data_IF_825539662643
#
_entry.id   IF_825539662643
#
_cell.length_a   1.000
_cell.length_b   1.000
_cell.length_c   1.000
_cell.angle_alpha   90.00
_cell.angle_beta   90.00
_cell.angle_gamma   90.00
#
_symmetry.space_group_name_H-M   'P 1'
#
loop_
_entity.id
_entity.type
_entity.pdbx_description
1 polymer ?
#
# COMPACT_ATOMS: atom_id res chain seq x y z
N UNK A 1 -73.91 28.65 72.96
CA UNK A 1 -72.40 28.59 73.83
C UNK A 1 -71.52 27.78 72.85
N UNK A 2 -71.51 28.49 71.51
CA UNK A 2 -69.93 27.81 70.74
C UNK A 2 -68.96 26.78 70.63
N UNK A 3 -69.28 25.23 70.29
CA UNK A 3 -67.87 24.62 70.73
C UNK A 3 -67.75 24.27 69.44
N UNK A 4 -66.48 24.93 68.74
CA UNK A 4 -65.79 24.25 67.37
C UNK A 4 -65.06 23.05 67.23
N UNK A 5 -65.31 22.28 66.35
CA UNK A 5 -64.92 21.09 65.58
C UNK A 5 -63.78 20.82 65.43
N UNK A 6 -62.95 20.26 65.50
CA UNK A 6 -61.39 19.98 64.99
C UNK A 6 -61.71 19.09 63.94
N UNK A 7 -61.22 19.36 62.70
CA UNK A 7 -61.36 18.09 61.40
C UNK A 7 -59.59 17.77 61.62
N UNK A 8 -59.12 16.58 61.61
CA UNK A 8 -57.72 15.97 61.66
C UNK A 8 -57.91 15.43 60.03
N UNK A 9 -56.74 15.78 59.68
CA UNK A 9 -56.49 15.85 58.34
C UNK A 9 -55.19 14.56 57.91
N UNK A 10 -55.59 13.40 57.39
CA UNK A 10 -54.55 12.46 57.46
C UNK A 10 -53.58 12.46 56.21
N UNK A 11 -52.04 12.39 56.21
CA UNK A 11 -51.53 12.76 55.64
C UNK A 11 -51.27 10.90 54.59
N UNK A 12 -51.02 10.30 53.73
CA UNK A 12 -50.66 9.79 53.34
C UNK A 12 -49.42 10.03 52.46
N UNK A 13 -48.34 8.56 52.77
CA UNK A 13 -46.65 8.59 52.45
C UNK A 13 -46.90 7.89 51.34
N UNK A 14 -46.76 8.57 50.51
CA UNK A 14 -46.29 7.98 48.67
C UNK A 14 -45.06 7.57 48.67
N UNK A 15 -44.60 6.05 49.07
CA UNK A 15 -43.28 5.65 48.59
C UNK A 15 -43.18 5.42 46.97
N UNK A 16 -41.94 6.50 46.62
CA UNK A 16 -41.55 6.55 45.20
C UNK A 16 -40.41 5.57 45.33
N UNK A 17 -40.58 4.55 44.34
CA UNK A 17 -39.45 3.78 44.10
C UNK A 17 -38.60 3.97 42.68
N UNK A 18 -37.38 4.80 42.86
CA UNK A 18 -36.85 5.13 41.75
C UNK A 18 -35.97 3.91 41.28
N UNK A 19 -36.48 3.63 39.89
CA UNK A 19 -35.94 3.32 39.27
C UNK A 19 -34.39 3.64 38.37
N UNK A 20 -33.35 3.12 38.64
CA UNK A 20 -32.11 3.63 38.21
C UNK A 20 -32.19 2.50 36.73
N UNK A 21 -32.19 2.59 35.95
CA UNK A 21 -31.69 2.19 34.73
C UNK A 21 -30.30 2.90 34.72
N UNK A 22 -29.30 1.38 34.60
CA UNK A 22 -28.00 1.67 34.51
C UNK A 22 -27.89 1.60 33.49
N UNK A 23 -27.64 2.10 32.52
CA UNK A 23 -27.46 2.49 31.12
C UNK A 23 -25.92 1.55 31.25
N UNK A 24 -25.96 -0.01 31.01
CA UNK A 24 -24.93 -0.26 30.13
C UNK A 24 -24.60 0.36 29.43
N UNK A 25 -23.32 1.61 28.92
CA UNK A 25 -22.65 1.85 27.34
C UNK A 25 -22.22 0.29 27.15
N UNK A 26 -22.50 -0.46 26.35
CA UNK A 26 -21.25 -1.23 26.06
C UNK A 26 -20.38 -0.57 25.28
N UNK A 27 -18.89 -0.62 25.36
CA UNK A 27 -18.04 0.37 25.14
C UNK A 27 -18.39 0.14 23.28
N UNK A 28 -18.47 0.85 22.38
CA UNK A 28 -18.56 1.10 21.25
C UNK A 28 -16.30 0.01 20.74
N UNK A 29 -16.49 -1.34 20.56
CA UNK A 29 -15.32 -1.61 19.67
C UNK A 29 -14.82 -0.92 18.58
N UNK A 30 -13.87 0.09 19.03
CA UNK A 30 -12.87 1.29 18.18
C UNK A 30 -12.06 0.30 17.49
N UNK A 31 -11.87 0.33 16.12
CA UNK A 31 -10.67 0.06 15.92
C UNK A 31 -9.01 0.80 16.51
N UNK A 32 -8.07 0.48 16.33
CA UNK A 32 -6.78 1.39 16.47
C UNK A 32 -6.28 1.97 15.30
N UNK A 33 -6.15 3.08 15.34
CA UNK A 33 -5.86 4.39 14.82
C UNK A 33 -4.48 4.90 14.52
N UNK A 34 -4.10 6.04 14.19
CA UNK A 34 -2.84 6.76 14.11
C UNK A 34 -2.13 7.09 15.42
N UNK A 35 -3.01 7.34 16.96
CA UNK A 35 -2.15 7.74 17.57
C UNK A 35 -2.38 6.35 19.14
N UNK A 36 -2.78 5.71 18.52
CA UNK A 36 -2.77 4.33 19.30
C UNK A 36 -1.12 3.36 18.90
N UNK A 37 -0.51 2.80 19.91
CA UNK A 37 0.57 2.17 19.85
C UNK A 37 1.07 1.52 18.51
N UNK A 38 1.92 1.58 17.84
CA UNK A 38 1.89 0.78 16.28
C UNK A 38 2.43 -0.65 16.81
N UNK A 39 1.76 -1.60 15.95
CA UNK A 39 2.51 -2.95 16.27
C UNK A 39 4.09 -3.29 15.84
N UNK A 40 4.15 -4.05 16.46
CA UNK A 40 5.73 -4.78 16.28
C UNK A 40 5.95 -5.97 16.63
N UNK A 41 7.12 -6.94 15.72
CA UNK A 41 7.10 -8.03 16.24
C UNK A 41 9.18 -7.78 16.36
N UNK A 42 9.30 -8.36 17.52
CA UNK A 42 10.19 -9.12 17.70
C UNK A 42 10.86 -9.92 17.19
N UNK A 43 12.44 -10.35 16.73
CA UNK A 43 13.14 -11.42 16.34
C UNK A 43 12.80 -12.74 17.06
N UNK A 44 11.61 -12.92 15.69
CA UNK A 44 11.46 -14.84 16.27
C UNK A 44 12.91 -15.95 16.19
N UNK A 45 13.74 -15.38 15.36
CA UNK A 45 14.84 -16.62 14.92
C UNK A 45 16.12 -15.33 15.97
N UNK A 46 17.24 -16.32 15.22
CA UNK A 46 18.35 -15.17 15.83
C UNK A 46 18.60 -14.17 15.38
N UNK A 47 18.51 -12.75 16.24
CA UNK A 47 18.69 -11.23 15.87
C UNK A 47 19.33 -11.09 14.69
N UNK A 48 19.37 -10.39 13.98
CA UNK A 48 20.53 -10.10 12.97
C UNK A 48 20.64 -8.71 13.20
N UNK A 49 20.20 -8.28 14.01
CA UNK A 49 20.12 -6.49 14.19
C UNK A 49 19.83 -5.24 13.58
N UNK A 50 18.70 -5.97 12.59
CA UNK A 50 17.92 -5.12 11.65
C UNK A 50 16.89 -4.62 11.69
N UNK A 51 16.50 -3.86 11.05
CA UNK A 51 14.76 -3.07 11.61
C UNK A 51 14.23 -2.99 10.29
N UNK A 52 12.82 -3.33 10.04
CA UNK A 52 12.01 -3.08 9.50
C UNK A 52 10.93 -2.36 9.62
N UNK A 53 10.11 -1.19 8.65
CA UNK A 53 9.25 -0.14 8.83
C UNK A 53 8.05 -0.63 7.58
N UNK A 54 7.23 -0.85 8.43
CA UNK A 54 6.14 -0.69 7.30
C UNK A 54 5.11 0.46 7.51
N UNK A 55 4.75 1.24 6.15
CA UNK A 55 3.76 2.35 6.39
C UNK A 55 2.48 1.55 6.49
N UNK A 56 1.94 2.34 7.10
CA UNK A 56 0.22 2.58 7.71
C UNK A 56 0.06 3.77 7.95
N UNK A 57 0.31 4.69 7.16
CA UNK A 57 0.20 6.32 7.08
C UNK A 57 -0.28 6.43 5.62
N UNK A 58 -0.99 5.92 4.45
CA UNK A 58 -1.42 6.06 3.49
C UNK A 58 -2.36 5.05 3.12
N UNK A 59 -3.19 4.65 4.33
CA UNK A 59 -4.58 4.32 3.66
C UNK A 59 -4.05 2.55 3.30
N UNK A 60 -3.52 2.02 3.87
CA UNK A 60 -2.90 0.39 3.92
C UNK A 60 -4.40 -0.23 4.96
N UNK A 61 -5.08 0.37 5.34
CA UNK A 61 -6.65 -0.08 5.44
C UNK A 61 -7.96 0.15 5.12
N UNK A 62 -7.28 0.84 4.22
CA UNK A 62 -8.81 1.49 3.14
C UNK A 62 -9.35 0.66 2.45
N UNK A 63 -10.97 0.44 2.45
CA UNK A 63 -11.36 -0.27 1.62
C UNK A 63 -11.56 -2.01 1.81
N UNK A 64 -10.99 -2.83 1.09
CA UNK A 64 -11.07 -3.99 0.95
C UNK A 64 -9.47 -4.02 1.18
N UNK A 65 -8.51 -3.18 1.60
CA UNK A 65 -7.14 -3.62 1.73
C UNK A 65 -7.26 -3.59 3.50
N UNK A 66 -5.95 -4.62 3.76
CA UNK A 66 -5.67 -4.32 5.29
C UNK A 66 -3.90 -5.10 5.31
N UNK A 67 -3.39 -4.26 4.61
CA UNK A 67 -2.21 -4.47 4.62
C UNK A 67 -1.22 -3.62 5.65
N UNK A 68 -1.35 -4.13 7.12
CA UNK A 68 -0.82 -4.46 8.15
C UNK A 68 -0.33 -5.06 8.50
N UNK A 69 0.94 -5.24 9.36
CA UNK A 69 2.06 -6.19 10.12
C UNK A 69 1.04 -7.31 10.79
N UNK A 70 -0.37 -7.15 11.66
CA UNK A 70 -1.30 -8.02 12.54
C UNK A 70 -2.45 -7.94 12.01
N UNK A 71 -2.39 -7.48 10.41
CA UNK A 71 -4.29 -8.30 9.52
C UNK A 71 -3.40 -8.74 8.03
N UNK A 72 -4.06 -8.60 7.31
CA UNK A 72 -3.79 -8.99 5.91
C UNK A 72 -2.65 -9.22 5.70
N UNK A 73 -1.37 -8.70 6.05
CA UNK A 73 0.32 -8.61 5.90
C UNK A 73 0.90 -9.32 7.08
N UNK A 74 0.21 -9.79 8.18
CA UNK A 74 0.92 -10.57 9.34
C UNK A 74 1.87 -12.10 8.55
N UNK A 75 1.28 -12.53 7.86
CA UNK A 75 2.26 -13.89 7.24
C UNK A 75 4.02 -13.47 7.19
N UNK A 76 4.07 -12.23 6.00
CA UNK A 76 5.20 -11.59 5.47
C UNK A 76 5.71 -11.17 6.79
N UNK A 77 5.16 -10.41 7.79
CA UNK A 77 5.78 -9.61 8.91
C UNK A 77 5.92 -10.53 9.69
N UNK A 78 5.92 -11.90 10.16
CA UNK A 78 6.13 -12.90 10.74
C UNK A 78 7.23 -13.81 9.58
N UNK A 79 7.40 -13.80 8.51
CA UNK A 79 8.31 -14.64 7.64
C UNK A 79 9.70 -13.66 7.95
N UNK A 80 9.57 -12.11 8.47
CA UNK A 80 10.37 -11.25 8.61
C UNK A 80 11.24 -11.66 10.17
N UNK A 81 10.04 -11.30 10.80
CA UNK A 81 10.48 -11.49 12.26
C UNK A 81 11.32 -13.14 12.39
N UNK A 82 11.22 -14.21 11.69
CA UNK A 82 11.12 -15.57 11.57
C UNK A 82 13.02 -15.36 11.24
N UNK A 83 13.11 -14.54 9.90
CA UNK A 83 14.72 -14.35 9.50
C UNK A 83 15.69 -13.03 10.21
N UNK A 84 15.16 -12.95 11.72
CA UNK A 84 15.78 -12.27 12.28
C UNK A 84 15.63 -10.93 12.74
N UNK A 85 14.62 -10.16 11.98
CA UNK A 85 14.48 -8.61 12.13
C UNK A 85 13.75 -8.26 12.96
N UNK A 86 13.87 -6.78 13.43
CA UNK A 86 12.87 -6.15 14.36
C UNK A 86 11.96 -6.02 13.38
N UNK A 87 10.31 -6.43 13.11
CA UNK A 87 9.40 -4.96 12.36
C UNK A 87 8.38 -4.95 13.38
N UNK A 88 8.01 -3.34 12.26
CA UNK A 88 6.87 -2.10 13.35
C UNK A 88 6.17 -1.41 12.27
N UNK A 89 4.84 -1.40 12.59
CA UNK A 89 4.27 -0.15 12.04
C UNK A 89 4.97 1.41 11.56
N UNK A 90 4.74 2.24 10.75
CA UNK A 90 4.51 3.74 11.42
C UNK A 90 3.04 4.01 11.23
N UNK A 91 2.93 4.59 12.41
CA UNK A 91 1.43 5.08 12.12
C UNK A 91 1.44 6.57 12.95
N UNK A 92 0.77 7.60 12.13
CA UNK A 92 0.90 8.98 12.68
C UNK A 92 -0.19 9.29 11.27
N UNK A 93 -0.71 10.65 11.54
CA UNK A 93 -1.44 11.59 10.52
C UNK A 93 -0.51 12.87 10.08
N UNK A 94 0.93 12.89 10.50
CA UNK A 94 1.56 13.88 10.22
C UNK A 94 2.46 13.27 8.50
N UNK A 95 2.87 14.26 8.02
CA UNK A 95 3.53 13.56 6.27
C UNK A 95 5.18 12.82 7.42
N UNK A 96 5.01 11.59 6.56
CA UNK A 96 6.62 10.84 6.66
C UNK A 96 7.67 12.03 5.97
N UNK A 97 8.62 11.74 7.15
CA UNK A 97 10.06 12.69 7.42
C UNK A 97 11.29 11.60 7.31
N UNK A 98 12.51 12.38 7.08
CA UNK A 98 13.46 11.18 6.87
C UNK A 98 13.89 10.80 8.38
N UNK A 99 13.03 11.57 9.27
CA UNK A 99 13.46 10.99 11.09
C UNK A 99 12.80 9.66 10.99
N UNK A 100 11.85 9.62 10.87
CA UNK A 100 10.78 8.72 10.79
C UNK A 100 12.05 7.33 10.02
N UNK A 101 11.89 7.67 9.14
CA UNK A 101 12.66 6.67 8.53
C UNK A 101 14.39 5.97 8.78
N UNK A 102 15.09 7.14 9.07
CA UNK A 102 16.64 6.83 9.03
C UNK A 102 16.84 5.47 10.29
N UNK A 103 16.03 5.43 11.16
CA UNK A 103 16.00 4.62 11.95
C UNK A 103 16.48 2.97 11.51
N UNK A 104 15.45 2.94 10.76
CA UNK A 104 15.15 1.57 9.66
C UNK A 104 15.89 0.98 9.44
N UNK A 105 16.44 -0.41 8.63
CA UNK A 105 17.07 -0.76 7.23
C UNK A 105 16.58 -0.94 6.27
N UNK A 106 15.15 -0.98 6.17
CA UNK A 106 13.98 -1.28 4.86
C UNK A 106 12.73 -0.36 5.75
N UNK A 107 12.00 -0.28 4.16
CA UNK A 107 10.66 0.65 4.70
C UNK A 107 9.87 -0.16 3.61
N UNK A 108 8.62 -0.71 4.16
CA UNK A 108 8.10 -1.16 2.92
C UNK A 108 6.99 -0.56 3.08
N UNK A 109 6.02 -0.49 1.89
CA UNK A 109 5.16 0.83 1.50
C UNK A 109 3.93 -0.47 0.94
N UNK A 110 3.12 -1.18 1.41
CA UNK A 110 2.43 -1.90 0.97
C UNK A 110 0.98 -0.80 0.26
N UNK A 111 0.29 -1.08 -0.83
CA UNK A 111 -0.32 -0.76 -1.72
C UNK A 111 -1.12 0.48 -1.31
N UNK A 112 -0.42 1.53 -1.25
CA UNK A 112 -0.80 3.40 -0.75
C UNK A 112 -2.07 3.65 -1.29
N UNK A 113 -2.97 3.90 -0.58
CA UNK A 113 -4.28 4.24 -1.33
C UNK A 113 -4.82 6.07 -0.78
N UNK A 114 -3.61 6.54 -0.47
CA UNK A 114 -3.53 7.73 -0.86
C UNK A 114 -2.22 8.53 -0.86
N UNK A 115 -2.25 9.54 -1.87
CA UNK A 115 -1.14 10.06 -2.75
C UNK A 115 0.13 10.64 -1.71
N UNK A 116 1.64 10.60 -1.77
CA UNK A 116 2.16 11.11 -1.05
C UNK A 116 2.28 12.40 -1.35
N UNK A 117 2.66 12.94 -0.76
CA UNK A 117 3.40 14.72 -0.60
C UNK A 117 4.92 14.92 -1.41
N UNK A 118 5.25 15.75 -1.85
CA UNK A 118 5.77 16.17 -2.25
C UNK A 118 7.09 16.13 -1.23
N UNK A 119 6.85 16.83 0.24
CA UNK A 119 7.47 16.81 0.67
C UNK A 119 7.91 15.04 1.52
N UNK A 120 7.21 14.15 1.41
CA UNK A 120 7.36 12.64 1.39
C UNK A 120 8.51 12.16 0.45
N UNK A 121 7.51 12.15 -0.62
CA UNK A 121 8.61 11.81 -1.48
C UNK A 121 9.73 12.05 -1.45
N UNK A 122 10.50 13.59 -1.17
CA UNK A 122 11.89 14.02 -0.87
C UNK A 122 12.54 13.20 0.24
N UNK A 123 11.80 13.21 1.16
CA UNK A 123 11.94 12.06 2.43
C UNK A 123 12.37 10.62 2.57
N UNK A 124 11.68 9.90 1.11
CA UNK A 124 12.01 9.26 1.38
C UNK A 124 13.29 8.89 0.09
N UNK A 125 13.28 9.45 -0.79
CA UNK A 125 14.38 10.06 -1.65
C UNK A 125 15.96 9.67 -0.71
N UNK A 126 15.74 10.76 0.32
CA UNK A 126 17.35 11.49 0.97
C UNK A 126 17.23 9.81 1.90
N UNK A 127 16.14 9.21 2.20
CA UNK A 127 16.21 7.84 2.98
C UNK A 127 17.42 6.93 2.42
N UNK A 128 16.84 6.69 1.05
CA UNK A 128 16.97 5.64 0.34
C UNK A 128 19.09 6.61 -0.31
N UNK A 129 18.99 7.97 -0.60
CA UNK A 129 20.48 8.29 -0.81
C UNK A 129 21.51 8.24 0.20
N UNK A 130 20.80 8.50 1.67
CA UNK A 130 21.57 8.05 2.60
C UNK A 130 21.94 6.86 3.04
N UNK A 131 21.54 5.88 1.74
CA UNK A 131 21.76 3.94 2.13
C UNK A 131 20.63 3.47 2.64
N UNK A 132 19.31 3.73 2.98
CA UNK A 132 17.93 3.24 3.56
C UNK A 132 17.90 2.56 1.96
N UNK A 133 16.47 1.66 2.19
CA UNK A 133 15.83 1.05 1.61
C UNK A 133 14.48 0.86 1.47
N UNK A 134 13.70 0.77 0.19
CA UNK A 134 12.67 1.03 0.21
C UNK A 134 12.13 -0.65 -0.72
N UNK A 135 11.18 -0.90 0.02
CA UNK A 135 10.07 -1.88 -1.12
C UNK A 135 8.79 -1.54 -1.12
N UNK A 136 8.22 -1.03 -2.53
CA UNK A 136 7.19 -0.71 -3.21
C UNK A 136 6.46 -1.81 -3.39
N UNK A 137 5.13 -2.48 -3.08
CA UNK A 137 4.22 -3.56 -3.13
C UNK A 137 2.65 -2.40 -3.36
N UNK A 138 3.07 -2.79 -5.46
CA UNK A 138 1.48 -2.25 -5.71
C UNK A 138 0.55 -3.06 -6.53
N UNK A 139 -0.23 -2.28 -6.39
CA UNK A 139 -1.60 -3.13 -7.01
C UNK A 139 -1.83 -3.22 -8.23
N UNK A 140 -2.88 -3.06 -9.26
CA UNK A 140 -2.94 -3.02 -10.49
C UNK A 140 -4.11 -1.40 -10.91
N UNK A 141 -3.96 -0.83 -12.33
CA UNK A 141 -4.63 0.44 -12.11
C UNK A 141 -6.31 0.05 -12.00
N UNK A 142 -7.04 1.07 -11.25
CA UNK A 142 -8.19 0.81 -10.98
C UNK A 142 -8.64 -0.05 -9.83
N UNK A 143 -7.52 -0.39 -8.39
CA UNK A 143 -7.41 -0.77 -7.69
C UNK A 143 -7.48 -0.02 -6.30
N UNK A 144 -8.07 1.58 -6.85
CA UNK A 144 -8.61 2.28 -5.55
C UNK A 144 -9.52 1.97 -4.67
N UNK A 145 -9.01 1.90 -3.54
CA UNK A 145 -9.66 0.82 -2.50
C UNK A 145 -10.59 2.10 -1.13
N UNK A 146 -10.52 2.91 -1.77
CA UNK A 146 -11.35 4.49 -0.73
C UNK A 146 -12.22 5.47 -1.65
N UNK A 147 -12.10 4.91 -2.98
CA UNK A 147 -12.72 6.03 -4.06
C UNK A 147 -11.81 7.48 -4.12
N UNK A 148 -11.00 7.17 -4.00
CA UNK A 148 -10.10 8.45 -3.96
C UNK A 148 -10.15 9.05 -4.88
N UNK A 149 -9.78 8.64 -6.32
CA UNK A 149 -9.02 8.03 -7.25
C UNK A 149 -7.58 8.02 -7.62
N UNK A 150 -7.32 7.46 -6.70
CA UNK A 150 -6.03 6.85 -6.55
C UNK A 150 -5.14 5.89 -6.37
N UNK A 151 -5.12 5.08 -7.26
CA UNK A 151 -4.11 3.79 -7.14
C UNK A 151 -2.56 3.90 -6.46
N UNK A 152 -2.32 2.08 -5.89
CA UNK A 152 -0.93 2.67 -5.35
C UNK A 152 -0.20 2.67 -6.59
N UNK A 153 -0.23 2.14 -7.74
CA UNK A 153 0.85 2.31 -8.73
C UNK A 153 0.99 4.09 -8.85
N UNK A 154 -0.46 4.65 -9.19
CA UNK A 154 -0.14 6.10 -9.23
C UNK A 154 0.41 6.97 -8.37
N UNK A 155 0.13 6.73 -6.94
CA UNK A 155 0.57 7.30 -5.51
C UNK A 155 2.34 7.18 -5.64
N UNK A 156 2.36 5.79 -5.92
CA UNK A 156 4.32 5.57 -5.79
C UNK A 156 4.60 6.32 -7.20
N UNK A 157 3.82 6.16 -8.39
CA UNK A 157 4.70 7.55 -9.84
C UNK A 157 4.91 8.44 -9.44
N UNK A 158 4.04 8.89 -8.74
CA UNK A 158 3.82 10.13 -8.24
C UNK A 158 3.13 10.82 -8.91
N UNK A 159 2.20 10.35 -9.88
CA UNK A 159 0.82 11.47 -10.41
C UNK A 159 -0.37 10.40 -11.04
N UNK A 160 -1.09 10.97 -11.50
CA UNK A 160 -2.06 10.58 -11.35
C UNK A 160 -2.85 10.59 -12.69
N UNK A 161 -2.55 8.95 -13.46
CA UNK A 161 -3.36 8.73 -14.92
C UNK A 161 -4.53 10.29 -15.57
N UNK A 162 -4.27 10.11 -16.57
CA UNK A 162 -5.34 11.28 -17.19
C UNK A 162 -5.59 12.78 -16.36
N UNK A 163 -4.83 13.58 -15.42
CA UNK A 163 -4.94 14.02 -14.30
C UNK A 163 -3.21 15.04 -13.78
N UNK A 164 -2.41 14.90 -15.14
CA UNK A 164 -1.02 15.58 -14.78
C UNK A 164 -1.41 16.78 -14.52
N UNK A 165 -1.97 17.48 -15.06
CA UNK A 165 -1.72 19.10 -14.92
C UNK A 165 -2.71 19.62 -13.69
N UNK A 166 -3.58 19.02 -13.33
CA UNK A 166 -4.46 18.57 -11.97
C UNK A 166 -4.70 17.35 -11.26
N UNK A 167 -3.75 17.00 -10.06
CA UNK A 167 -4.44 16.23 -9.35
C UNK A 167 -5.32 15.89 -8.78
N UNK A 168 -6.09 16.58 -8.37
CA UNK A 168 -7.29 16.23 -7.53
C UNK A 168 -8.58 17.06 -9.09
N UNK A 169 -7.96 16.90 -9.97
CA UNK A 169 -9.85 16.52 -11.03
C UNK A 169 -10.37 15.89 -10.64
N UNK A 170 -11.78 16.28 -10.69
CA UNK A 170 -13.05 15.99 -10.27
C UNK A 170 -13.07 15.56 -8.68
N UNK A 171 -12.44 16.16 -8.10
CA UNK A 171 -12.40 16.19 -6.61
C UNK A 171 -13.61 17.17 -6.43
N UNK A 172 -14.55 17.21 -5.16
CA UNK A 172 -14.93 18.29 -4.80
C UNK A 172 -14.43 19.53 -4.03
N UNK A 173 -14.68 19.95 -3.48
CA UNK A 173 -13.75 21.30 -2.89
C UNK A 173 -13.79 21.13 -1.55
N UNK A 174 -13.92 20.15 -0.95
CA UNK A 174 -14.31 19.74 0.66
C UNK A 174 -12.71 18.94 0.25
N UNK A 175 -12.85 17.43 -0.59
CA UNK A 175 -11.85 17.01 -0.85
C UNK A 175 -10.45 17.85 -1.19
N UNK A 176 -10.45 18.21 -2.03
CA UNK A 176 -8.94 19.32 -2.68
C UNK A 176 -8.68 20.16 -1.06
N UNK A 177 -9.49 20.62 -0.38
CA UNK A 177 -8.73 21.57 0.81
C UNK A 177 -8.11 20.05 1.47
N UNK A 178 -8.85 18.98 1.73
CA UNK A 178 -8.11 18.16 2.52
C UNK A 178 -6.84 17.81 2.84
N UNK A 179 -6.53 17.50 4.41
CA UNK A 179 -5.37 17.30 4.30
C UNK A 179 -4.26 16.18 3.52
N UNK A 180 -5.12 15.30 3.23
CA UNK A 180 -4.50 14.46 1.91
C UNK A 180 -4.18 14.89 0.85
N UNK A 181 -4.36 16.16 0.21
CA UNK A 181 -4.60 16.49 -0.74
C UNK A 181 -3.45 17.51 -0.70
N UNK A 182 -3.26 18.19 -0.23
CA UNK A 182 -2.42 19.30 0.58
C UNK A 182 -0.82 18.89 0.10
N UNK A 183 0.15 19.94 -0.88
CA UNK A 183 1.09 19.45 -1.20
C UNK A 183 1.30 18.63 -2.15
N UNK A 184 0.21 17.94 -2.65
CA UNK A 184 0.33 16.85 -3.71
C UNK A 184 0.90 17.41 -5.19
N UNK A 185 1.64 16.98 -5.74
CA UNK A 185 1.61 17.71 -7.42
C UNK A 185 1.91 16.72 -8.31
N UNK A 186 2.18 16.40 -9.15
CA UNK A 186 1.99 15.67 -10.50
C UNK A 186 3.63 15.64 -10.44
N UNK A 187 4.49 14.66 -10.23
CA UNK A 187 5.72 14.06 -10.89
C UNK A 187 5.78 13.17 -11.33
N UNK A 188 6.85 12.87 -12.42
CA UNK A 188 7.22 11.67 -12.88
C UNK A 188 7.90 10.82 -11.60
N UNK A 189 7.99 10.77 -10.36
CA UNK A 189 9.22 10.63 -9.17
C UNK A 189 9.76 9.42 -9.86
N UNK A 190 8.95 7.94 -9.37
CA UNK A 190 9.26 7.42 -9.74
C UNK A 190 10.61 6.72 -10.60
N UNK A 191 10.26 7.12 -12.31
CA UNK A 191 10.85 6.81 -12.91
C UNK A 191 12.25 7.55 -13.14
N UNK A 192 11.97 9.20 -12.56
CA UNK A 192 12.67 10.38 -12.58
C UNK A 192 14.22 9.33 -11.06
N UNK A 193 14.04 8.91 -10.31
CA UNK A 193 14.63 8.89 -9.08
C UNK A 193 15.07 7.40 -9.19
N UNK A 194 14.52 6.80 -9.72
CA UNK A 194 14.73 5.01 -9.24
C UNK A 194 14.55 4.25 -10.99
N UNK A 195 14.38 4.75 -11.79
CA UNK A 195 14.57 4.45 -13.26
C UNK A 195 13.10 3.53 -13.30
N UNK A 196 12.01 3.68 -12.70
CA UNK A 196 10.90 2.50 -12.86
C UNK A 196 9.60 3.05 -13.07
N UNK A 197 8.76 2.62 -13.58
CA UNK A 197 7.21 2.94 -13.39
C UNK A 197 6.16 1.90 -13.07
N UNK A 198 5.20 1.72 -12.14
CA UNK A 198 4.37 0.83 -12.10
C UNK A 198 3.50 1.23 -13.05
N UNK A 199 2.72 0.53 -14.48
CA UNK A 199 2.19 0.65 -15.40
C UNK A 199 0.89 0.60 -14.90
N UNK A 200 0.03 1.10 -15.86
CA UNK A 200 -1.52 1.25 -15.40
C UNK A 200 -2.37 -0.75 -16.24
N UNK A 201 -1.57 -1.22 -16.44
CA UNK A 201 -2.40 -2.59 -16.97
C UNK A 201 -2.71 -3.36 -15.78
N UNK A 202 -3.46 -4.34 -16.02
CA UNK A 202 -4.27 -5.25 -15.13
C UNK A 202 -4.23 -6.39 -15.63
N UNK A 203 -3.30 -7.55 -15.41
CA UNK A 203 -2.74 -8.72 -16.06
C UNK A 203 -4.16 -9.99 -15.16
N UNK A 204 -4.19 -10.95 -15.64
CA UNK A 204 -5.28 -11.67 -14.70
C UNK A 204 -4.70 -12.56 -13.87
N UNK A 205 -4.97 -13.66 -13.10
CA UNK A 205 -4.45 -14.90 -12.70
C UNK A 205 -3.42 -15.77 -13.34
N UNK A 206 -2.03 -15.31 -13.10
CA UNK A 206 -1.32 -15.77 -13.79
C UNK A 206 0.20 -16.43 -12.73
N UNK A 207 0.62 -17.03 -13.37
CA UNK A 207 2.25 -17.40 -12.43
C UNK A 207 3.41 -16.97 -13.22
N UNK A 208 4.00 -16.25 -12.64
CA UNK A 208 5.37 -15.42 -13.55
C UNK A 208 6.39 -16.68 -13.15
N UNK A 209 6.97 -17.31 -14.56
CA UNK A 209 7.74 -18.20 -14.52
C UNK A 209 8.55 -17.79 -15.39
N UNK A 210 9.03 -16.68 -15.77
CA UNK A 210 10.10 -16.20 -16.68
C UNK A 210 10.85 -15.49 -15.33
N UNK A 211 11.76 -16.41 -14.48
CA UNK A 211 12.77 -15.92 -13.39
C UNK A 211 14.10 -15.69 -13.90
N UNK A 212 14.17 -14.58 -13.76
CA UNK A 212 16.21 -14.26 -13.80
C UNK A 212 16.67 -14.75 -12.81
N UNK A 213 18.11 -15.08 -13.27
CA UNK A 213 18.82 -16.16 -12.53
C UNK A 213 19.11 -15.56 -11.61
N UNK A 214 19.59 -16.07 -10.34
CA UNK A 214 20.43 -15.48 -9.26
C UNK A 214 21.50 -15.06 -9.29
N UNK A 215 22.52 -14.89 -10.15
CA UNK A 215 23.65 -14.16 -10.45
C UNK A 215 23.01 -12.78 -11.18
N UNK A 216 22.17 -13.03 -12.00
CA UNK A 216 21.62 -11.77 -12.76
C UNK A 216 20.43 -11.14 -11.77
N UNK A 217 20.35 -11.64 -10.75
CA UNK A 217 19.56 -11.14 -9.42
C UNK A 217 20.17 -10.45 -8.27
N UNK A 218 21.18 -11.00 -7.61
CA UNK A 218 21.59 -10.59 -7.13
C UNK A 218 21.55 -11.38 -5.50
N UNK A 219 20.86 -12.46 -6.26
CA UNK A 219 20.97 -13.51 -5.47
C UNK A 219 19.08 -13.27 -5.01
N UNK A 220 18.05 -12.80 -5.63
CA UNK A 220 17.33 -12.14 -4.51
C UNK A 220 16.34 -13.81 -5.23
N UNK A 221 16.33 -14.24 -6.86
CA UNK A 221 15.53 -14.96 -7.27
C UNK A 221 15.82 -16.33 -6.93
N UNK A 222 16.90 -17.00 -5.79
CA UNK A 222 17.16 -18.18 -5.24
C UNK A 222 16.15 -18.82 -4.77
N UNK A 223 16.17 -20.00 -5.54
CA UNK A 223 14.60 -20.82 -4.81
C UNK A 223 13.79 -20.55 -5.42
N UNK A 224 13.20 -19.40 -6.36
CA UNK A 224 12.32 -18.88 -6.97
C UNK A 224 11.98 -19.65 -8.55
N UNK A 225 11.00 -20.24 -8.61
CA UNK A 225 10.76 -20.89 -10.01
C UNK A 225 9.57 -20.20 -10.54
N UNK A 226 8.38 -19.78 -9.46
CA UNK A 226 7.16 -19.10 -9.73
C UNK A 226 6.48 -18.49 -9.27
N UNK A 227 5.99 -17.03 -9.17
CA UNK A 227 5.40 -16.40 -8.16
C UNK A 227 4.07 -16.09 -8.77
N UNK A 228 2.86 -16.05 -8.29
CA UNK A 228 1.44 -15.57 -8.20
C UNK A 228 1.06 -14.46 -8.78
N UNK A 229 -0.17 -14.67 -9.08
CA UNK A 229 -0.41 -12.74 -9.59
C UNK A 229 -1.73 -12.78 -9.80
N UNK A 230 -2.59 -12.24 -9.45
CA UNK A 230 -3.76 -12.26 -9.10
C UNK A 230 -4.23 -10.65 -9.46
N UNK A 231 -4.96 -10.22 -10.85
CA UNK A 231 -5.12 -8.63 -10.98
C UNK A 231 -4.28 -8.04 -11.17
N UNK A 232 -2.57 -7.84 -11.01
CA UNK A 232 -1.39 -7.51 -10.85
C UNK A 232 -1.10 -6.04 -12.06
N UNK A 233 -0.71 -5.62 -12.16
CA UNK A 233 0.41 -4.94 -13.42
C UNK A 233 2.18 -5.30 -13.20
N UNK A 234 2.29 -4.46 -14.41
CA UNK A 234 3.69 -4.99 -14.51
C UNK A 234 4.38 -3.57 -14.13
N UNK A 235 6.04 -3.31 -14.33
CA UNK A 235 6.56 -2.16 -14.12
C UNK A 235 7.39 -2.34 -15.93
N UNK A 236 7.63 -0.99 -15.86
CA UNK A 236 8.09 -0.49 -16.96
C UNK A 236 9.58 0.09 -16.60
N UNK A 237 10.82 -0.80 -17.05
CA UNK A 237 12.49 0.13 -16.31
C UNK A 237 12.55 1.11 -17.79
N UNK A 238 12.49 2.19 -17.11
CA UNK A 238 12.48 3.63 -17.74
C UNK A 238 14.26 3.99 -17.85
N UNK A 239 15.29 3.91 -16.54
CA UNK A 239 16.16 3.91 -16.41
C UNK A 239 17.48 2.93 -16.48
N UNK A 240 17.67 1.71 -17.08
CA UNK A 240 18.19 0.54 -17.18
C UNK A 240 19.78 0.53 -15.84
N UNK A 241 20.38 1.55 -15.89
CA UNK A 241 21.34 2.04 -15.33
C UNK A 241 21.17 2.28 -13.88
N UNK A 242 20.04 2.13 -13.65
CA UNK A 242 19.17 2.36 -12.26
C UNK A 242 17.99 1.58 -11.98
N UNK A 243 17.79 0.36 -12.73
CA UNK A 243 17.25 -0.18 -12.46
C UNK A 243 17.21 -1.56 -13.37
N UNK A 244 16.39 -2.77 -13.02
CA UNK A 244 16.42 -3.95 -13.92
C UNK A 244 15.42 -4.86 -13.08
N UNK A 245 14.70 -5.53 -13.90
CA UNK A 245 13.60 -6.61 -13.93
C UNK A 245 14.56 -8.14 -13.19
N UNK A 246 13.15 -8.79 -12.19
CA UNK A 246 14.09 -9.63 -11.60
C UNK A 246 12.75 -11.05 -12.29
N UNK A 247 11.49 -10.09 -12.05
CA UNK A 247 10.98 -11.65 -12.08
C UNK A 247 9.78 -11.01 -13.26
N UNK A 248 9.68 -11.56 -14.08
CA UNK A 248 8.26 -11.50 -15.37
C UNK A 248 7.79 -12.59 -15.87
N UNK A 249 6.26 -12.05 -16.52
CA UNK A 249 4.94 -13.12 -16.34
C UNK A 249 5.34 -13.75 -17.87
N UNK A 250 5.08 -15.06 -17.88
CA UNK A 250 5.04 -15.83 -19.49
C UNK A 250 4.64 -14.66 -20.54
N UNK A 251 4.60 -14.66 -21.77
CA UNK A 251 4.22 -14.66 -22.73
C UNK A 251 2.64 -14.90 -22.71
N UNK A 252 1.27 -13.95 -22.38
CA UNK A 252 0.05 -13.99 -22.07
C UNK A 252 -0.45 -13.36 -23.11
N UNK A 253 -2.20 -13.68 -22.93
CA UNK A 253 -2.86 -12.31 -23.10
C UNK A 253 -4.13 -12.27 -22.25
N UNK A 254 -4.10 -12.47 -21.41
CA UNK A 254 -5.07 -13.07 -20.41
C UNK A 254 -5.01 -12.06 -19.57
N UNK A 255 -6.14 -11.01 -19.90
CA UNK A 255 -6.12 -9.59 -18.74
C UNK A 255 -7.14 -10.02 -17.86
N UNK A 256 -7.29 -9.62 -16.80
CA UNK A 256 -7.77 -9.16 -15.55
C UNK A 256 -9.49 -8.84 -16.29
N UNK A 257 -10.73 -9.30 -15.93
CA UNK A 257 -12.28 -9.08 -16.49
C UNK A 257 -12.80 -7.92 -16.22
N UNK A 258 -12.15 -6.74 -15.25
CA UNK A 258 -12.44 -5.91 -15.17
C UNK A 258 -11.22 -4.66 -15.12
N UNK A 259 -10.38 -5.00 -15.92
CA UNK A 259 -9.35 -4.06 -16.61
C UNK A 259 -10.56 -3.18 -17.60
N UNK A 260 -9.83 -1.64 -17.25
CA UNK A 260 -10.31 -0.60 -17.92
C UNK A 260 -10.08 -0.44 -19.07
N UNK A 261 -8.84 -0.76 -19.67
CA UNK A 261 -8.27 -0.97 -20.87
C UNK A 261 -7.87 -2.26 -21.72
N UNK A 262 -6.66 -2.36 -22.21
CA UNK A 262 -6.76 -4.33 -22.81
C UNK A 262 -6.39 -5.20 -21.69
N UNK A 263 -5.52 -4.00 -20.39
CA UNK A 263 -4.93 -5.21 -20.00
C UNK A 263 -3.62 -5.63 -19.65
N UNK A 264 -3.16 -5.96 -20.90
CA UNK A 264 -1.84 -6.57 -20.99
C UNK A 264 -1.51 -5.94 -22.53
N UNK A 265 -0.10 -5.44 -22.69
CA UNK A 265 -0.24 -4.42 -23.41
C UNK A 265 0.97 -4.56 -24.40
N UNK A 266 2.07 -5.80 -24.35
CA UNK A 266 2.49 -6.34 -25.43
C UNK A 266 2.99 -7.21 -25.37
N UNK A 267 1.76 -8.14 -25.18
CA UNK A 267 1.57 -9.91 -24.61
C UNK A 267 2.46 -10.62 -23.71
N UNK A 268 2.36 -9.95 -23.00
CA UNK A 268 3.46 -10.76 -21.46
C UNK A 268 4.99 -10.75 -21.72
N UNK A 269 5.67 -11.66 -21.23
CA UNK A 269 6.70 -11.65 -21.25
C UNK A 269 7.45 -10.51 -20.77
N UNK A 270 9.25 -10.75 -21.63
CA UNK A 270 9.88 -9.40 -21.05
C UNK A 270 9.51 -8.03 -21.55
N UNK A 271 8.81 -7.90 -23.06
CA UNK A 271 8.48 -7.15 -23.49
C UNK A 271 7.16 -5.86 -22.97
N UNK A 272 6.58 -6.75 -21.94
CA UNK A 272 5.43 -6.49 -21.33
C UNK A 272 6.38 -5.41 -19.65
N UNK A 273 7.72 -5.94 -19.77
CA UNK A 273 8.18 -5.44 -18.56
C UNK A 273 8.21 -6.30 -17.11
N UNK A 274 9.11 -6.72 -16.20
CA UNK A 274 8.64 -6.95 -15.04
C UNK A 274 7.25 -7.04 -14.59
N UNK A 275 7.24 -8.17 -13.59
CA UNK A 275 6.15 -7.87 -12.59
C UNK A 275 7.28 -7.34 -11.15
N UNK A 276 8.36 -8.10 -11.21
CA UNK A 276 9.12 -7.82 -9.56
C UNK A 276 10.37 -6.88 -10.65
N UNK A 277 10.95 -5.61 -10.03
CA UNK A 277 12.46 -5.10 -10.01
C UNK A 277 12.81 -4.49 -9.25
N UNK A 278 13.95 -4.31 -9.46
CA UNK A 278 14.94 -3.64 -8.43
C UNK A 278 15.59 -2.44 -8.50
N UNK A 279 16.02 -1.50 -8.47
CA UNK A 279 16.72 -0.06 -8.30
C UNK A 279 18.02 -0.19 -7.78
N UNK A 280 18.82 0.73 -7.85
CA UNK A 280 20.00 1.66 -7.05
C UNK A 280 20.14 2.68 -7.24
N UNK A 281 19.99 3.84 -6.10
CA UNK A 281 20.06 5.17 -5.85
C UNK A 281 20.99 5.24 -4.88
N UNK A 282 22.06 6.12 -5.33
CA UNK A 282 23.09 6.69 -4.25
C UNK A 282 23.56 5.20 -3.60
N UNK A 283 23.50 5.10 -2.50
CA UNK A 283 23.90 4.33 -1.24
C UNK A 283 23.02 3.54 -0.93
N UNK A 284 21.87 3.32 -0.87
CA UNK A 284 20.55 2.95 -0.64
C UNK A 284 19.99 2.37 -2.59
N UNK A 285 18.82 1.36 -2.53
CA UNK A 285 18.31 0.98 -2.89
C UNK A 285 16.56 0.61 -3.35
N UNK A 286 15.83 0.09 -3.77
CA UNK A 286 14.42 -0.09 -3.55
C UNK A 286 14.49 -1.59 -4.62
N UNK A 287 13.07 -2.01 -4.05
CA UNK A 287 12.58 -3.28 -4.72
C UNK A 287 10.70 -2.82 -5.19
N UNK A 288 10.46 -3.73 -6.05
CA UNK A 288 9.06 -3.29 -6.44
C UNK A 288 8.68 -4.30 -6.86
N UNK A 289 7.05 -4.27 -6.73
CA UNK A 289 6.30 -5.72 -7.38
C UNK A 289 4.81 -5.04 -7.61
N UNK A 290 4.58 -5.69 -8.54
CA UNK A 290 3.59 -4.96 -9.56
C UNK A 290 1.96 -5.22 -8.75
N UNK A 291 1.83 -6.03 -7.83
CA UNK A 291 0.57 -6.82 -7.37
C UNK A 291 1.01 -7.25 -5.71
N UNK A 292 -0.31 -6.89 -4.79
CA UNK A 292 -0.18 -7.11 -2.98
C UNK A 292 -0.51 -8.31 -2.84
N UNK A 293 -1.40 -9.17 -3.93
CA UNK A 293 -2.03 -10.56 -3.75
C UNK A 293 -0.79 -11.64 -3.10
N UNK A 294 0.24 -11.19 -3.88
CA UNK A 294 1.49 -12.72 -3.04
C UNK A 294 1.89 -12.35 -2.09
N UNK A 295 1.21 -11.26 -1.26
CA UNK A 295 1.53 -10.80 0.09
C UNK A 295 0.83 -10.61 0.97
N UNK A 296 -0.66 -10.68 0.81
CA UNK A 296 -1.51 -11.09 1.64
C UNK A 296 -1.69 -12.63 2.24
N UNK A 297 -2.40 -12.32 3.39
CA UNK A 297 -3.05 -13.52 3.92
C UNK A 297 -4.54 -13.34 4.61
N UNK A 298 -4.97 -14.56 4.97
CA UNK A 298 -6.55 -14.37 5.29
C UNK A 298 -6.84 -14.02 6.92
N UNK A 299 -6.08 -13.40 7.17
CA UNK A 299 -6.33 -12.49 8.78
C UNK A 299 -6.69 -11.05 8.49
N UNK A 300 -7.76 -10.82 7.70
CA UNK A 300 -7.97 -8.88 7.99
C UNK A 300 -7.99 -8.65 9.42
N UNK A 301 -7.85 -7.34 10.13
CA UNK A 301 -8.09 -7.53 10.96
C UNK A 301 -9.39 -6.02 11.10
N UNK A 302 -9.41 -4.97 10.32
CA UNK A 302 -10.72 -4.29 10.09
C UNK A 302 -11.31 -4.14 9.10
N UNK A 303 -12.48 -3.15 9.51
CA UNK A 303 -13.51 -3.42 8.68
C UNK A 303 -13.47 -2.45 7.72
N UNK A 304 -14.45 -2.22 6.55
CA UNK A 304 -14.10 -1.56 5.36
C UNK A 304 -14.97 -0.47 6.16
N UNK A 305 -14.21 0.97 5.95
CA UNK A 305 -14.90 2.21 6.61
C UNK A 305 -15.55 2.54 5.84
N UNK A 306 -15.85 2.42 4.16
CA UNK A 306 -17.42 2.53 3.70
C UNK A 306 -18.71 2.02 4.70
N UNK A 307 -18.47 1.09 4.89
CA UNK A 307 -19.73 0.37 4.75
C UNK A 307 -19.63 -0.72 6.31
N UNK A 308 -18.56 -0.81 6.86
CA UNK A 308 -18.54 -1.60 7.86
C UNK A 308 -18.85 -3.14 8.27
N UNK A 309 -18.58 -3.71 6.35
CA UNK A 309 -18.63 -4.99 6.31
C UNK A 309 -17.10 -5.52 6.75
N UNK A 310 -16.87 -6.39 7.16
CA UNK A 310 -15.87 -7.56 7.55
C UNK A 310 -15.10 -7.90 5.75
N UNK A 311 -13.82 -7.50 5.83
CA UNK A 311 -12.70 -8.12 4.72
C UNK A 311 -12.42 -9.42 4.60
N UNK A 312 -11.85 -9.71 3.02
CA UNK A 312 -11.71 -10.95 2.92
C UNK A 312 -10.96 -10.42 1.65
N UNK A 313 -9.91 -11.19 1.90
CA UNK A 313 -8.34 -11.56 1.54
C UNK A 313 -8.14 -12.68 1.46
N UNK A 314 -7.10 -12.92 0.23
CA UNK A 314 -6.73 -14.23 0.07
C UNK A 314 -5.24 -15.06 0.22
N UNK A 315 -5.07 -16.07 1.03
CA UNK A 315 -3.75 -16.64 1.40
C UNK A 315 -2.29 -16.52 0.66
N UNK A 316 -2.07 -15.32 -0.12
CA UNK A 316 -1.03 -15.91 -1.26
C UNK A 316 0.44 -15.44 -1.52
N UNK A 317 0.61 -15.17 0.39
CA UNK A 317 1.87 -14.89 0.98
C UNK A 317 2.25 -16.79 0.98
N UNK A 318 1.34 -18.10 0.89
CA UNK A 318 2.07 -19.46 0.54
C UNK A 318 1.70 -20.19 -0.81
N UNK A 319 1.29 -19.33 -1.82
CA UNK A 319 1.43 -19.65 -2.88
C UNK A 319 2.83 -19.40 -3.56
N UNK A 320 2.62 -20.10 -4.78
CA UNK A 320 3.70 -20.35 -5.46
C UNK A 320 5.22 -20.37 -4.67
N UNK A 321 5.94 -19.64 -5.05
CA UNK A 321 7.18 -19.42 -4.02
C UNK A 321 7.17 -18.21 -3.57
N UNK A 322 6.02 -17.62 -3.40
CA UNK A 322 5.98 -16.06 -3.22
C UNK A 322 6.88 -15.67 -2.02
N UNK A 323 6.25 -16.03 -0.40
CA UNK A 323 7.19 -15.43 0.29
C UNK A 323 8.49 -16.12 0.25
N UNK A 324 8.99 -16.82 -0.42
CA UNK A 324 10.58 -17.09 -0.89
C UNK A 324 11.10 -15.75 -1.62
N UNK A 325 10.44 -15.22 -2.67
CA UNK A 325 10.76 -14.45 -3.36
C UNK A 325 11.00 -12.98 -1.96
N UNK A 326 9.54 -12.64 -1.20
CA UNK A 326 9.35 -11.78 -0.78
C UNK A 326 10.41 -11.75 0.78
N UNK A 327 11.05 -12.53 1.16
CA UNK A 327 12.03 -12.93 2.22
C UNK A 327 13.50 -12.18 1.57
N UNK A 328 13.96 -12.87 0.42
CA UNK A 328 14.80 -12.77 -0.40
C UNK A 328 14.60 -11.28 -0.59
N UNK A 329 13.80 -10.46 -0.88
CA UNK A 329 13.64 -9.02 -1.56
C UNK A 329 14.17 -8.10 0.12
N UNK A 330 13.57 -8.60 0.92
CA UNK A 330 14.16 -8.08 2.37
C UNK A 330 15.25 -8.13 2.55
N UNK A 331 15.91 -9.31 2.69
CA UNK A 331 17.57 -9.68 3.23
C UNK A 331 18.06 -9.04 1.81
N UNK A 332 17.98 -9.41 0.61
CA UNK A 332 19.08 -7.92 -0.19
C UNK A 332 18.53 -6.78 0.06
N UNK A 333 17.80 -6.28 0.75
CA UNK A 333 17.35 -4.48 0.77
C UNK A 333 18.33 -4.47 2.42
N UNK A 334 18.38 -5.24 3.23
CA UNK A 334 19.20 -4.46 4.46
C UNK A 334 20.15 -4.90 4.31
N UNK A 335 21.07 -5.86 3.14
CA UNK A 335 21.88 -5.68 3.45
C UNK A 335 22.93 -4.04 2.28
N UNK A 336 23.78 -3.35 3.01
CA UNK A 336 24.93 -2.47 2.49
C UNK A 336 25.22 -3.14 1.81
N UNK A 337 25.54 -2.23 0.63
CA UNK A 337 26.78 -2.75 -0.80
C UNK A 337 27.74 -1.31 -0.67
N UNK A 338 28.80 -1.56 -1.62
CA UNK A 338 29.75 -0.31 -1.83
C UNK A 338 29.54 0.08 -2.95
N UNK A 339 28.87 -0.32 -3.94
CA UNK A 339 28.13 -0.09 -5.27
C UNK A 339 27.52 1.19 -4.94
N UNK A 340 27.13 1.79 -6.14
CA UNK A 340 26.08 3.04 -6.10
C UNK A 340 25.56 2.95 -7.26
N UNK A 341 25.85 2.21 -8.32
CA UNK A 341 25.09 2.15 -9.26
C UNK A 341 25.01 0.62 -10.00
N UNK A 342 24.66 0.11 -10.60
CA UNK A 342 24.10 -1.30 -11.08
C UNK A 342 25.13 -1.79 -12.19
N UNK A 343 26.11 -0.54 -12.90
CA UNK A 343 26.73 -0.93 -13.65
C UNK A 343 28.49 -1.17 -13.22
N UNK A 344 28.37 -1.02 -11.70
CA UNK A 344 29.54 -0.91 -10.86
C UNK A 344 29.71 -2.41 -10.84
N UNK A 345 28.74 -3.00 -11.04
CA UNK A 345 28.72 -4.25 -10.52
C UNK A 345 29.12 -5.78 -11.59
N UNK A 346 30.14 -6.47 -11.47
CA UNK A 346 30.68 -6.95 -12.45
C UNK A 346 30.19 -8.66 -12.68
N UNK A 347 29.66 -8.25 -14.37
CA UNK A 347 28.97 -9.73 -14.83
C UNK A 347 27.88 -8.96 -14.73
N UNK A 348 27.27 -7.96 -14.19
CA UNK A 348 25.85 -7.81 -14.21
C UNK A 348 25.41 -7.37 -15.68
N UNK A 349 24.09 -7.74 -16.26
CA UNK A 349 24.18 -7.53 -17.52
C UNK A 349 22.09 -6.42 -17.17
N UNK A 350 22.90 -5.05 -17.87
CA UNK A 350 21.19 -4.18 -17.45
C UNK A 350 21.04 -4.23 -18.84
N UNK A 351 19.13 -4.11 -18.28
CA UNK A 351 18.50 -4.71 -19.04
C UNK A 351 17.77 -3.53 -20.25
N UNK A 352 17.19 -3.52 -20.88
CA UNK A 352 16.68 -2.21 -22.09
C UNK A 352 15.54 -1.81 -21.10
N UNK A 353 15.22 -0.29 -21.89
CA UNK A 353 14.41 -0.15 -21.79
C UNK A 353 13.01 -0.55 -21.86
N UNK A 354 12.01 -0.61 -21.31
CA UNK A 354 10.79 -1.41 -21.63
C UNK A 354 10.24 -0.71 -22.71
N UNK A 355 9.30 -1.09 -23.89
CA UNK A 355 8.87 -0.24 -24.61
C UNK A 355 7.38 0.64 -23.83
N UNK A 356 7.00 1.54 -24.09
CA UNK A 356 6.47 2.15 -23.70
C UNK A 356 5.03 2.73 -24.58
N UNK A 357 3.73 2.19 -24.41
CA UNK A 357 2.78 2.91 -25.79
C UNK A 357 2.72 4.12 -25.49
N UNK A 358 2.78 4.99 -26.57
CA UNK A 358 2.79 6.90 -26.60
C UNK A 358 1.28 7.20 -27.36
N UNK A 359 0.21 6.09 -27.33
CA UNK A 359 -0.60 6.75 -28.27
C UNK A 359 -2.18 5.89 -27.61
N UNK A 360 -3.32 6.29 -27.55
CA UNK A 360 -4.92 5.56 -27.44
C UNK A 360 -4.96 5.82 -26.06
N UNK A 361 -5.73 5.21 -25.24
CA UNK A 361 -6.18 4.84 -23.97
C UNK A 361 -4.96 4.71 -23.35
N UNK A 362 -4.39 4.00 -23.25
CA UNK A 362 -3.23 3.16 -22.72
C UNK A 362 -1.80 4.05 -22.60
N UNK A 363 -1.90 5.33 -22.77
CA UNK A 363 -0.83 5.69 -23.39
C UNK A 363 0.01 6.08 -22.09
N UNK A 364 1.01 5.66 -22.00
CA UNK A 364 2.00 5.51 -20.69
C UNK A 364 2.94 6.73 -20.93
N UNK A 365 3.16 8.11 -21.69
CA UNK A 365 3.88 9.29 -21.36
C UNK A 365 2.37 10.32 -20.31
N UNK A 366 3.08 10.70 -19.28
CA UNK A 366 2.20 11.15 -18.06
C UNK A 366 1.63 11.96 -18.34
N UNK A 367 2.25 13.13 -19.08
CA UNK A 367 1.53 14.72 -19.69
C UNK A 367 0.32 14.17 -20.71
N UNK A 368 0.15 12.75 -21.55
CA UNK A 368 -0.59 12.80 -22.19
C UNK A 368 -1.59 11.01 -22.20
N UNK A 369 -1.47 10.94 -20.79
CA UNK A 369 -1.85 9.66 -20.93
C UNK A 369 -3.76 10.27 -20.61
N UNK A 370 -4.52 9.40 -20.52
CA UNK A 370 -6.00 9.43 -20.52
C UNK A 370 -6.80 8.78 -19.20
N UNK A 371 -7.58 8.84 -18.25
CA UNK A 371 -8.25 8.27 -17.86
C UNK A 371 -9.63 7.82 -18.76
N UNK A 372 -9.31 6.24 -18.90
CA UNK A 372 -10.15 5.49 -20.08
C UNK A 372 -11.32 5.65 -19.46
N UNK A 373 -11.61 5.56 -17.87
CA UNK A 373 -12.96 5.33 -17.63
C UNK A 373 -13.19 6.14 -16.51
N UNK A 374 -14.29 6.84 -15.93
CA UNK A 374 -14.30 8.03 -15.35
C UNK A 374 -14.05 7.45 -13.83
N UNK A 375 -12.96 8.00 -13.00
CA UNK A 375 -13.42 7.76 -11.67
C UNK A 375 -13.90 8.95 -10.57
N UNK A 376 -13.76 8.06 -8.84
CA UNK A 376 -13.65 7.11 -8.79
C UNK A 376 -14.26 5.53 -9.43
N UNK A 377 -14.24 4.52 -9.42
CA UNK A 377 -14.67 3.22 -10.94
C UNK A 377 -16.20 3.45 -10.04
N UNK A 378 -16.67 4.03 -9.00
CA UNK A 378 -18.15 3.94 -8.74
C UNK A 378 -18.11 4.85 -7.02
N UNK A 379 -19.38 5.33 -7.08
CA UNK A 379 -19.38 6.57 -6.19
C UNK A 379 -19.48 6.15 -5.00
N UNK A 380 -19.10 7.44 -3.88
CA UNK A 380 -19.05 6.69 -2.47
C UNK A 380 -19.87 6.78 -1.79
N UNK A 381 -20.67 6.11 -1.11
CA UNK A 381 -21.93 5.91 -0.03
C UNK A 381 -22.45 6.73 0.53
N UNK A 382 -23.36 7.35 0.48
CA UNK A 382 -23.41 8.77 1.53
C UNK A 382 -23.39 8.74 2.82
N UNK A 383 -22.45 9.81 3.14
CA UNK A 383 -22.02 9.87 4.09
C UNK A 383 -20.27 10.16 4.52
N UNK A 384 -19.99 8.99 3.43
CA UNK A 384 -18.22 8.62 3.39
C UNK A 384 -17.55 9.38 2.71
N UNK A 385 -16.47 9.66 3.43
CA UNK A 385 -15.47 10.71 3.08
C UNK A 385 -13.78 10.05 3.57
N UNK A 386 -13.60 9.32 2.44
CA UNK A 386 -12.38 8.98 2.18
C UNK A 386 -11.16 9.56 3.47
N UNK A 387 -10.85 11.02 3.47
CA UNK A 387 -10.53 11.76 3.52
C UNK A 387 -10.64 12.74 5.46
N UNK A 388 -11.54 12.15 5.80
CA UNK A 388 -11.84 12.76 7.10
C UNK A 388 -12.66 10.71 7.87
N UNK A 389 -11.62 10.30 8.77
CA UNK A 389 -11.91 9.22 9.46
C UNK A 389 -13.16 9.45 10.43
N UNK A 390 -13.92 10.43 10.62
CA UNK A 390 -14.55 11.27 11.73
C UNK A 390 -16.59 10.14 10.92
N UNK A 391 -16.20 10.00 9.69
CA UNK A 391 -16.88 9.50 9.13
C UNK A 391 -17.14 7.94 8.07
N UNK A 392 -15.87 7.62 8.65
CA UNK A 392 -15.74 6.26 8.36
C UNK A 392 -16.67 5.11 9.65
N UNK A 393 -16.97 3.89 9.71
CA UNK A 393 -17.96 2.87 10.28
C UNK A 393 -17.11 2.46 11.55
N UNK A 394 -17.74 2.01 12.62
CA UNK A 394 -17.13 1.59 13.82
C UNK A 394 -16.10 0.35 12.90
N UNK A 395 -14.99 -0.15 13.98
CA UNK A 395 -14.12 -1.36 13.49
C UNK A 395 -13.38 -1.17 12.45
N UNK A 396 -13.58 0.18 12.02
CA UNK A 396 -12.51 0.20 10.55
C UNK A 396 -11.16 1.49 11.21
N UNK A 397 -10.15 1.11 10.72
CA UNK A 397 -8.98 1.57 11.39
C UNK A 397 -9.37 3.28 11.81
N UNK A 398 -9.08 4.32 12.39
CA UNK A 398 -8.96 5.27 13.02
C UNK A 398 -10.59 5.98 13.81
N UNK A 399 -11.84 4.44 13.90
CA UNK A 399 -12.81 4.51 13.94
C UNK A 399 -13.54 3.28 14.91
#
# INVERSE_FOLDING_TARGET
>A
MKIPHQRFTRTLLSLALSLTVAASAVPAVLAEGPADPAPYLNPAGTANGKKVLFDNTHGQTAGAADWVINGGFSDFAEGIAAAGYYVKELRKSTPITLDDLKGYDVFIIPEANIPYKTTEQAAMLQYVQGGGSIFFISDHYNADRNKNRWDSSEAFNGYRRGAWTDPAKGMSTEERASAAMQGVASTDWLATNFGVRFRYNALGDINATVIVSPEQSLGITRGVKSVAMHAGSTIAITDPAKAKGIVYLPATSQSWGNAVDKGVYAGGGIAEGPYAAISKVGKGKAAFIGDSSPVEDITPRYLREETGAAKTTYDGYKEQDDATLLINVVNWLAKKESYTKLSQISGLKLDSPTPLLTSGPENEIPQQSVEPQAEPWAAPAAGYKWWDPSTFKAGSYGK
#
